data_IF_515114151555
#
_entry.id   IF_515114151555
#
_cell.length_a   1.000
_cell.length_b   1.000
_cell.length_c   1.000
_cell.angle_alpha   90.00
_cell.angle_beta   90.00
_cell.angle_gamma   90.00
#
_symmetry.space_group_name_H-M   'P 1'
#
loop_
_entity.id
_entity.type
_entity.pdbx_description
1 polymer ?
#
# COMPACT_ATOMS: atom_id res chain seq x y z
N UNK A 1 32.82 -36.18 -11.13
CA UNK A 1 31.67 -36.68 -11.02
C UNK A 1 30.78 -35.24 -10.39
N UNK A 2 30.52 -34.35 -10.69
CA UNK A 2 29.81 -33.08 -9.87
C UNK A 2 28.48 -33.23 -9.29
N UNK A 3 28.79 -33.13 -7.96
CA UNK A 3 27.17 -33.21 -7.09
C UNK A 3 26.69 -31.48 -7.58
N UNK A 4 25.78 -31.66 -8.11
CA UNK A 4 24.96 -30.37 -7.88
C UNK A 4 23.90 -30.14 -7.21
N UNK A 5 23.48 -29.54 -5.84
CA UNK A 5 22.52 -28.89 -5.08
C UNK A 5 21.85 -28.69 -6.02
N UNK A 6 20.04 -29.41 -6.00
CA UNK A 6 19.11 -29.04 -6.88
C UNK A 6 18.80 -28.05 -6.63
N UNK A 7 18.03 -27.50 -7.45
CA UNK A 7 17.57 -25.59 -7.53
C UNK A 7 15.81 -25.50 -7.49
N UNK A 8 15.54 -24.86 -5.92
CA UNK A 8 14.56 -24.95 -5.67
C UNK A 8 13.75 -24.10 -6.73
N UNK A 9 12.64 -25.10 -7.29
CA UNK A 9 12.37 -24.46 -8.73
C UNK A 9 10.42 -23.52 -7.28
N UNK A 10 10.18 -22.53 -7.66
CA UNK A 10 9.23 -21.40 -7.59
C UNK A 10 7.78 -22.29 -7.25
N UNK A 11 7.48 -22.19 -6.21
CA UNK A 11 6.19 -22.19 -5.90
C UNK A 11 6.02 -20.97 -5.04
N UNK A 12 4.33 -20.48 -6.19
CA UNK A 12 3.67 -19.53 -6.34
C UNK A 12 3.35 -18.80 -5.17
N UNK A 13 3.78 -17.51 -4.80
CA UNK A 13 3.24 -16.62 -3.92
C UNK A 13 1.63 -16.42 -3.95
N UNK A 14 0.95 -17.38 -3.80
CA UNK A 14 -0.52 -16.71 -3.56
C UNK A 14 -0.48 -16.53 -2.39
N UNK A 15 -0.93 -14.80 -2.22
CA UNK A 15 -0.90 -14.51 -0.97
C UNK A 15 -3.35 -14.39 -0.97
N UNK A 16 -3.22 -15.31 -0.47
CA UNK A 16 -4.93 -15.33 0.03
C UNK A 16 -4.96 -14.43 1.36
N UNK A 17 -5.22 -13.30 0.96
CA UNK A 17 -6.01 -12.51 2.00
C UNK A 17 -7.19 -13.30 2.66
N UNK A 18 -7.05 -14.13 3.82
CA UNK A 18 -7.95 -15.36 4.24
C UNK A 18 -9.52 -13.85 4.46
N UNK A 19 -10.70 -14.26 4.62
CA UNK A 19 -11.57 -13.59 5.25
C UNK A 19 -11.56 -13.81 7.08
N UNK A 20 -11.59 -13.13 7.41
CA UNK A 20 -11.74 -13.28 9.04
C UNK A 20 -12.47 -14.08 9.34
N UNK A 21 -13.46 -15.31 8.80
CA UNK A 21 -13.98 -16.28 9.50
C UNK A 21 -12.97 -17.23 8.93
N UNK A 22 -12.31 -17.81 8.41
CA UNK A 22 -11.73 -18.92 8.10
C UNK A 22 -10.71 -19.41 8.95
N UNK A 23 -9.74 -18.80 10.10
CA UNK A 23 -8.54 -18.82 10.47
C UNK A 23 -9.15 -20.03 12.33
N UNK A 24 -9.30 -21.33 11.87
CA UNK A 24 -9.05 -21.68 13.41
C UNK A 24 -8.46 -23.03 12.83
N UNK A 25 -7.05 -22.14 13.59
CA UNK A 25 -6.12 -23.26 14.14
C UNK A 25 -5.31 -23.39 15.57
N UNK A 26 -5.83 -24.03 16.67
CA UNK A 26 -4.91 -24.99 17.30
C UNK A 26 -4.03 -24.13 18.51
N UNK A 27 -4.31 -24.33 19.87
CA UNK A 27 -3.75 -24.24 20.95
C UNK A 27 -2.86 -22.60 21.41
N UNK A 28 -3.43 -21.76 21.79
CA UNK A 28 -2.92 -20.55 22.17
C UNK A 28 -3.55 -19.37 21.47
N UNK A 29 -5.12 -18.91 21.89
CA UNK A 29 -5.57 -18.01 21.35
C UNK A 29 -5.40 -16.54 21.48
N UNK A 30 -4.32 -16.42 21.45
CA UNK A 30 -4.18 -14.75 21.29
C UNK A 30 -4.90 -14.16 20.02
N UNK A 31 -5.99 -13.47 20.83
CA UNK A 31 -6.48 -12.31 19.96
C UNK A 31 -5.64 -11.22 19.60
N UNK A 32 -4.51 -11.62 18.77
CA UNK A 32 -3.66 -10.63 18.17
C UNK A 32 -4.22 -9.36 17.11
N UNK A 33 -4.65 -7.89 17.39
CA UNK A 33 -5.29 -7.56 16.53
C UNK A 33 -3.97 -6.92 15.77
N UNK A 34 -4.15 -7.13 14.77
CA UNK A 34 -3.06 -6.46 13.82
C UNK A 34 -3.37 -6.05 12.71
N UNK A 35 -3.05 -4.76 12.71
CA UNK A 35 -3.51 -3.63 11.88
C UNK A 35 -2.00 -3.30 10.50
N UNK A 36 -2.65 -3.10 9.52
CA UNK A 36 -1.68 -3.05 8.19
C UNK A 36 -2.37 -1.99 7.78
N UNK A 37 -0.60 -1.65 7.31
CA UNK A 37 -0.87 0.10 6.81
C UNK A 37 0.52 -0.23 5.53
N UNK A 38 -0.25 0.50 4.52
CA UNK A 38 0.42 0.65 3.45
C UNK A 38 0.63 2.42 2.98
N UNK A 39 1.54 2.59 2.04
CA UNK A 39 0.97 3.71 1.03
C UNK A 39 0.28 3.74 0.01
N UNK A 40 0.27 5.03 -0.69
CA UNK A 40 -0.68 5.07 -2.19
C UNK A 40 -0.11 4.08 -3.14
N UNK A 41 0.39 3.71 -3.14
CA UNK A 41 1.62 3.09 -4.29
C UNK A 41 1.23 1.17 -4.01
N UNK A 42 0.41 0.91 -3.42
CA UNK A 42 -0.37 -0.25 -3.31
C UNK A 42 -1.69 -0.38 -4.07
N UNK A 43 -2.04 0.72 -4.25
CA UNK A 43 -2.96 0.68 -5.69
C UNK A 43 -4.75 0.06 -5.50
N UNK A 44 -4.58 0.11 -3.89
CA UNK A 44 -5.66 -0.77 -3.54
C UNK A 44 -7.32 -0.62 -3.62
N UNK A 45 -7.61 0.79 -4.28
CA UNK A 45 -8.88 1.58 -4.02
C UNK A 45 -9.24 1.33 -2.73
N UNK A 46 -10.61 2.48 -2.73
CA UNK A 46 -10.75 2.73 -1.34
C UNK A 46 -12.00 1.78 -0.88
N UNK A 47 -12.68 1.23 -1.72
CA UNK A 47 -13.80 -0.10 -1.60
C UNK A 47 -12.75 -1.41 -1.00
N UNK A 48 -11.69 -2.16 -1.02
CA UNK A 48 -10.81 -2.85 -0.70
C UNK A 48 -9.96 -2.54 0.59
N UNK A 49 -9.38 -0.89 0.37
CA UNK A 49 -9.08 -0.29 1.99
C UNK A 49 -10.36 -0.53 3.20
N UNK A 50 -10.97 0.15 2.87
CA UNK A 50 -12.02 -0.23 3.82
C UNK A 50 -12.60 -1.21 4.43
N UNK A 51 -12.89 -2.45 2.99
CA UNK A 51 -13.26 -3.86 3.70
C UNK A 51 -12.16 -4.38 4.39
N UNK A 52 -10.91 -4.16 3.94
CA UNK A 52 -10.00 -4.87 4.78
C UNK A 52 -9.24 -3.91 6.10
N UNK A 53 -10.03 -2.74 6.22
CA UNK A 53 -9.21 -2.35 7.48
C UNK A 53 -8.10 -1.63 7.10
N UNK A 54 -7.54 -1.68 5.73
CA UNK A 54 -6.24 -1.16 5.59
C UNK A 54 -5.81 0.29 6.11
N UNK A 55 -5.16 1.24 6.56
CA UNK A 55 -4.70 2.47 6.67
C UNK A 55 -3.72 2.33 5.25
N UNK A 56 -4.30 4.14 4.57
CA UNK A 56 -3.18 4.19 3.63
C UNK A 56 -2.75 5.21 3.47
N UNK A 57 -1.20 5.65 3.49
CA UNK A 57 -0.67 7.00 3.82
C UNK A 57 -0.29 7.32 2.59
N UNK A 58 -1.15 8.55 2.27
CA UNK A 58 -0.71 9.03 0.79
C UNK A 58 0.22 9.67 0.38
N UNK A 59 0.93 9.20 -0.63
CA UNK A 59 2.27 9.99 -1.15
C UNK A 59 2.14 11.67 -1.69
N UNK A 60 2.86 12.09 -2.15
CA UNK A 60 3.04 13.34 -2.71
C UNK A 60 3.42 13.50 -3.85
N UNK A 61 2.28 14.70 -4.91
CA UNK A 61 2.76 14.71 -6.10
C UNK A 61 3.18 15.81 -6.61
N UNK A 62 3.98 16.41 -7.08
CA UNK A 62 4.15 17.92 -7.07
C UNK A 62 4.03 18.22 -8.98
N UNK A 63 3.43 18.82 -9.40
CA UNK A 63 3.26 19.57 -10.55
C UNK A 63 2.33 21.10 -10.97
N UNK A 64 3.34 21.85 -11.71
CA UNK A 64 2.65 23.17 -12.15
C UNK A 64 2.23 23.71 -10.56
N UNK A 65 4.21 24.07 -10.26
CA UNK A 65 4.41 24.82 -8.65
C UNK A 65 3.24 24.14 -7.40
N UNK A 66 2.54 22.98 -7.48
CA UNK A 66 1.69 22.78 -6.45
C UNK A 66 2.10 21.21 -6.14
N UNK A 67 1.73 21.37 -4.62
CA UNK A 67 1.95 19.49 -4.24
C UNK A 67 0.12 19.19 -3.86
N UNK A 68 0.42 17.77 -4.26
CA UNK A 68 -1.26 17.23 -3.93
C UNK A 68 -1.16 16.13 -3.58
N UNK A 69 -1.70 15.52 -2.55
CA UNK A 69 -1.79 13.98 -2.08
C UNK A 69 -2.53 12.84 -2.66
N UNK A 70 -1.70 11.78 -3.54
CA UNK A 70 -1.74 10.86 -4.24
C UNK A 70 -3.23 10.02 -3.72
N UNK A 71 -4.67 10.04 -4.21
CA UNK A 71 -5.34 9.60 -4.11
C UNK A 71 -6.00 9.92 -3.07
N UNK A 72 -6.39 10.87 -2.69
CA UNK A 72 -6.87 12.17 -1.87
C UNK A 72 -7.28 13.24 -2.52
N UNK A 73 -5.95 13.76 -2.88
CA UNK A 73 -6.42 15.45 -3.73
C UNK A 73 -6.28 15.38 -5.18
N UNK A 74 -5.70 14.15 -5.74
CA UNK A 74 -5.78 13.85 -7.18
C UNK A 74 -6.13 12.74 -7.28
N UNK A 75 -6.69 12.15 -8.47
CA UNK A 75 -6.64 10.82 -8.80
C UNK A 75 -5.46 10.45 -10.37
N UNK A 76 -5.16 9.71 -10.87
CA UNK A 76 -4.55 9.11 -11.42
C UNK A 76 -4.81 9.79 -12.70
N UNK A 77 -6.09 9.84 -13.22
CA UNK A 77 -6.92 10.69 -14.64
C UNK A 77 -6.21 12.20 -14.23
N UNK A 78 -6.34 13.19 -13.63
CA UNK A 78 -5.86 14.28 -12.75
C UNK A 78 -4.76 14.65 -13.35
N UNK A 79 -3.57 13.79 -12.66
CA UNK A 79 -2.53 13.73 -12.61
C UNK A 79 -1.66 13.71 -14.57
N UNK A 80 -2.32 12.70 -15.63
CA UNK A 80 -2.43 12.80 -16.48
C UNK A 80 -2.45 14.36 -17.52
N UNK A 81 -3.95 14.76 -17.31
CA UNK A 81 -4.51 15.81 -17.25
C UNK A 81 -3.80 16.93 -17.18
N UNK A 82 -3.09 17.05 -15.72
CA UNK A 82 -2.15 18.39 -15.92
C UNK A 82 -0.79 18.27 -15.99
N UNK A 83 -0.60 16.75 -16.87
CA UNK A 83 0.96 16.94 -17.81
C UNK A 83 0.65 17.52 -18.98
N UNK A 84 -0.67 17.29 -19.36
CA UNK A 84 -0.87 18.29 -20.74
C UNK A 84 -1.15 19.46 -20.64
N UNK A 85 -1.63 19.92 -19.48
CA UNK A 85 -2.08 21.16 -19.37
C UNK A 85 -0.80 22.24 -19.32
N UNK A 86 0.27 21.83 -18.21
CA UNK A 86 1.52 22.16 -17.97
C UNK A 86 2.83 22.33 -18.54
N UNK A 87 2.84 20.87 -19.65
CA UNK A 87 3.53 20.48 -20.08
C UNK A 87 4.90 20.28 -19.10
N UNK A 88 4.83 19.63 -18.31
CA UNK A 88 6.05 19.49 -17.03
C UNK A 88 5.33 18.03 -16.48
N UNK A 89 6.20 17.20 -16.38
CA UNK A 89 6.41 15.90 -15.93
C UNK A 89 6.16 15.79 -13.89
N UNK A 90 5.32 14.65 -13.97
CA UNK A 90 5.34 15.09 -12.03
C UNK A 90 6.38 14.72 -11.30
N UNK A 91 6.60 15.34 -10.42
CA UNK A 91 8.02 14.92 -9.18
C UNK A 91 6.71 14.53 -8.16
N UNK A 92 7.23 12.78 -7.69
CA UNK A 92 6.30 12.43 -6.29
C UNK A 92 7.91 12.34 -5.31
N UNK A 93 7.28 12.15 -4.30
CA UNK A 93 7.77 11.77 -2.84
C UNK A 93 6.91 10.36 -1.96
N UNK A 94 8.12 9.76 -1.03
CA UNK A 94 6.91 9.34 -0.53
C UNK A 94 6.84 9.91 0.67
N UNK A 95 6.04 9.45 1.89
CA UNK A 95 5.36 9.70 2.73
C UNK A 95 6.71 9.65 3.80
N UNK A 96 6.68 11.36 4.64
CA UNK A 96 7.09 11.60 5.32
C UNK A 96 7.17 10.38 7.01
N UNK A 97 8.59 10.57 7.86
CA UNK A 97 8.45 9.38 8.91
C UNK A 97 7.33 10.09 9.67
N UNK A 98 6.85 11.31 9.83
CA UNK A 98 5.61 12.23 11.10
C UNK A 98 5.16 11.45 10.17
N UNK A 99 4.28 11.49 9.04
CA UNK A 99 2.96 10.73 8.60
C UNK A 99 2.41 9.66 8.87
N UNK A 100 3.86 8.52 8.80
CA UNK A 100 3.54 7.48 8.91
C UNK A 100 3.81 7.30 10.82
N UNK A 101 4.84 8.28 11.33
CA UNK A 101 4.48 7.97 12.54
C UNK A 101 2.88 8.12 13.00
N UNK A 102 2.38 9.24 12.59
CA UNK A 102 0.79 9.58 12.47
C UNK A 102 -0.23 8.27 12.13
N UNK A 103 -0.21 7.65 11.07
CA UNK A 103 -0.75 6.85 11.46
C UNK A 103 -0.37 5.37 11.49
N UNK A 104 0.66 4.63 12.10
CA UNK A 104 0.88 4.43 13.88
C UNK A 104 0.18 4.34 14.63
N UNK A 105 0.25 5.90 15.37
CA UNK A 105 -0.49 6.21 16.22
C UNK A 105 -2.33 6.51 16.18
N UNK A 106 -2.52 6.36 15.10
CA UNK A 106 -4.22 6.61 14.84
C UNK A 106 -4.31 4.76 14.93
N UNK A 107 -3.59 3.82 14.67
CA UNK A 107 -4.09 2.71 14.22
C UNK A 107 -3.63 1.68 15.98
N UNK A 108 -3.47 2.32 17.35
CA UNK A 108 -3.52 1.72 18.38
C UNK A 108 -4.87 1.83 18.64
#
# INVERSE_FOLDING_TARGET
MAGGRPFATNQSWNCRIASPAAMTAREGSYDIMVNIITDSTADLGEQLAREHQVHVVPLSVYIGGKTYRDGVDLGAEDVFRLVEETGELPKTSAPTIAEFKEAFESAE
#
